data_IF_748906623349
#
_entry.id   IF_748906623349
#
_cell.length_a   1.000
_cell.length_b   1.000
_cell.length_c   1.000
_cell.angle_alpha   90.00
_cell.angle_beta   90.00
_cell.angle_gamma   90.00
#
_symmetry.space_group_name_H-M   'P 1'
#
loop_
_entity.id
_entity.type
_entity.pdbx_description
1 polymer ?
#
# COMPACT_ATOMS: atom_id res chain seq x y z
N UNK A 1 2.65 -11.36 -17.37
CA UNK A 1 4.19 -12.00 -17.31
C UNK A 1 4.16 -12.93 -16.54
N UNK A 2 3.67 -13.94 -15.61
CA UNK A 2 3.91 -15.23 -14.83
C UNK A 2 5.26 -16.26 -15.10
N UNK A 3 6.16 -16.53 -14.12
CA UNK A 3 6.53 -18.06 -14.60
C UNK A 3 6.35 -18.25 -13.84
N UNK A 4 5.02 -19.35 -13.78
CA UNK A 4 4.81 -20.30 -12.92
C UNK A 4 5.48 -20.93 -11.95
N UNK A 5 6.15 -20.40 -11.25
CA UNK A 5 7.18 -21.46 -10.51
C UNK A 5 8.33 -20.48 -9.56
N UNK A 6 8.59 -19.10 -10.10
CA UNK A 6 9.54 -18.03 -9.58
C UNK A 6 9.03 -17.01 -8.62
N UNK A 7 8.14 -17.33 -8.03
CA UNK A 7 7.38 -16.35 -7.28
C UNK A 7 8.24 -16.42 -5.74
N UNK A 8 9.04 -15.33 -6.05
CA UNK A 8 9.95 -14.94 -4.37
C UNK A 8 8.90 -14.09 -3.84
N UNK A 9 8.46 -15.29 -2.98
CA UNK A 9 7.70 -14.94 -1.47
C UNK A 9 8.32 -14.32 -0.77
N UNK A 10 8.38 -12.63 -0.72
CA UNK A 10 9.04 -12.42 0.70
C UNK A 10 8.12 -11.65 1.85
N UNK A 11 8.95 -12.04 3.10
CA UNK A 11 8.19 -11.76 4.02
C UNK A 11 8.41 -10.22 4.29
N UNK A 12 7.52 -9.16 4.28
CA UNK A 12 8.16 -7.66 4.09
C UNK A 12 6.93 -7.33 5.19
N UNK A 13 7.31 -6.40 6.22
CA UNK A 13 6.80 -5.69 7.37
C UNK A 13 6.06 -3.58 6.38
N UNK A 14 4.83 -3.50 6.72
CA UNK A 14 4.47 -2.35 6.09
C UNK A 14 4.58 -1.46 7.69
N UNK A 15 5.38 -0.49 7.12
CA UNK A 15 6.33 0.15 8.10
C UNK A 15 5.78 1.55 7.62
N UNK A 16 4.77 1.69 6.54
CA UNK A 16 4.06 3.24 6.26
C UNK A 16 3.20 3.55 5.31
N UNK A 17 2.39 4.25 5.28
CA UNK A 17 1.28 4.35 4.08
C UNK A 17 0.99 5.96 4.05
N UNK A 18 -0.04 5.60 2.48
CA UNK A 18 -0.77 7.19 2.23
C UNK A 18 -1.50 7.12 2.08
N UNK A 19 -2.66 7.80 2.14
CA UNK A 19 -3.53 8.25 2.71
C UNK A 19 -4.55 7.97 1.29
N UNK A 20 -5.41 7.18 1.04
CA UNK A 20 -5.52 6.60 -0.20
C UNK A 20 -6.81 7.56 -0.85
N UNK A 21 -6.71 7.81 -2.11
CA UNK A 21 -7.44 8.81 -2.54
C UNK A 21 -8.77 8.39 -3.06
N UNK A 22 -10.15 9.38 -3.36
CA UNK A 22 -11.32 8.97 -4.65
C UNK A 22 -11.68 7.35 -4.12
N UNK A 23 -11.60 6.18 -5.02
CA UNK A 23 -12.30 4.86 -4.57
C UNK A 23 -11.82 4.78 -3.23
N UNK A 24 -10.11 4.70 -3.31
CA UNK A 24 -10.01 4.24 -1.22
C UNK A 24 -9.75 5.43 -0.48
N UNK A 25 -10.47 6.00 -0.60
CA UNK A 25 -10.49 7.66 0.48
C UNK A 25 -10.63 6.57 1.52
N UNK A 26 -11.40 5.83 1.84
CA UNK A 26 -11.39 5.19 3.05
C UNK A 26 -10.34 4.33 3.76
N UNK A 27 -8.69 4.30 3.28
CA UNK A 27 -8.44 3.39 3.33
C UNK A 27 -6.74 3.62 3.50
N UNK A 28 -6.03 3.28 3.98
CA UNK A 28 -4.39 3.45 3.35
C UNK A 28 -4.05 2.64 2.63
N UNK A 29 -3.26 3.21 1.32
CA UNK A 29 -3.06 2.52 0.06
C UNK A 29 -1.89 4.01 -0.58
N UNK A 30 -1.14 3.94 -1.28
CA UNK A 30 -0.16 2.14 -1.54
C UNK A 30 0.19 2.13 0.48
N UNK A 31 0.78 1.11 0.74
CA UNK A 31 1.45 0.51 1.55
C UNK A 31 2.98 0.29 1.36
N UNK A 32 3.69 1.04 2.34
CA UNK A 32 5.24 0.92 2.24
C UNK A 32 5.59 0.03 2.91
N UNK A 33 6.54 -1.56 2.79
CA UNK A 33 6.99 -2.85 2.91
C UNK A 33 8.19 -2.39 2.48
N UNK A 34 8.70 -2.96 4.33
CA UNK A 34 9.96 -3.22 4.21
C UNK A 34 11.08 -4.18 4.54
N UNK A 35 11.93 -5.21 4.37
CA UNK A 35 12.77 -6.06 5.25
C UNK A 35 13.37 -5.75 6.70
N UNK A 36 13.72 -6.79 7.37
CA UNK A 36 14.40 -6.22 8.64
C UNK A 36 15.90 -6.83 7.89
N UNK A 37 16.60 -6.10 8.16
CA UNK A 37 17.92 -6.29 8.27
C UNK A 37 18.60 -6.86 9.82
N UNK A 38 19.01 -7.99 10.11
CA UNK A 38 19.81 -8.02 11.23
C UNK A 38 21.09 -7.41 11.84
N UNK A 39 21.81 -7.20 10.48
CA UNK A 39 23.14 -6.62 10.77
C UNK A 39 23.01 -5.14 11.36
N UNK A 40 21.92 -4.54 10.61
CA UNK A 40 21.91 -3.18 10.61
C UNK A 40 21.04 -2.89 11.52
N UNK A 41 20.30 -3.97 12.43
CA UNK A 41 19.01 -3.28 13.12
C UNK A 41 18.11 -2.94 12.49
N UNK A 42 17.68 -2.53 11.53
CA UNK A 42 16.99 -1.26 10.55
C UNK A 42 16.44 -1.85 9.77
N UNK A 43 14.98 -1.28 9.22
CA UNK A 43 14.08 -1.54 8.36
C UNK A 43 14.70 -1.04 7.18
N UNK A 44 14.41 -1.51 6.05
CA UNK A 44 14.95 -1.25 4.67
C UNK A 44 13.90 -1.19 3.72
N UNK A 45 13.17 -0.29 3.37
CA UNK A 45 12.31 0.24 2.28
C UNK A 45 12.14 -0.37 1.14
N UNK A 46 11.74 -1.65 0.64
CA UNK A 46 12.03 -2.35 -0.69
C UNK A 46 10.78 -1.77 -1.28
N UNK A 47 9.36 -1.35 -1.52
CA UNK A 47 8.36 -1.29 -2.13
C UNK A 47 7.04 -0.81 -1.55
N UNK A 48 6.38 0.07 -2.40
CA UNK A 48 5.12 0.30 -2.60
C UNK A 48 3.95 -0.57 -3.01
N UNK A 49 2.88 -1.02 -2.22
CA UNK A 49 1.97 -1.76 -2.50
C UNK A 49 0.99 -1.32 -2.87
N UNK A 50 0.34 -1.31 -3.97
CA UNK A 50 -1.14 -0.26 -4.04
C UNK A 50 -2.20 -1.27 -4.47
N UNK A 51 -1.65 -2.79 -4.57
CA UNK A 51 -3.17 -3.79 -4.29
C UNK A 51 -2.84 -5.02 -4.00
N UNK A 52 -3.50 -5.60 -3.77
CA UNK A 52 -3.24 -7.70 -3.97
C UNK A 52 -3.38 -7.97 -2.37
N UNK A 53 -3.99 -7.36 -1.67
CA UNK A 53 -4.37 -7.13 -0.17
C UNK A 53 -5.75 -7.46 -0.18
N UNK A 54 -6.23 -8.07 0.91
CA UNK A 54 -7.69 -8.32 0.98
C UNK A 54 -8.19 -7.09 1.94
N UNK A 55 -9.58 -6.59 1.75
CA UNK A 55 -10.28 -5.62 2.29
C UNK A 55 -9.94 -5.36 4.01
N UNK A 56 -10.61 -6.44 3.93
CA UNK A 56 -10.21 -6.70 6.14
C UNK A 56 -8.50 -6.04 6.67
N UNK A 57 -7.42 -6.66 5.60
CA UNK A 57 -6.42 -6.02 5.91
C UNK A 57 -6.55 -4.81 5.51
N UNK A 58 -6.73 -4.32 4.45
CA UNK A 58 -6.65 -2.37 4.23
C UNK A 58 -7.72 -2.08 5.90
N UNK A 59 -8.72 -2.40 6.04
CA UNK A 59 -9.40 -1.73 7.30
C UNK A 59 -9.21 -1.79 8.28
N UNK A 60 -8.37 -2.95 8.57
CA UNK A 60 -7.51 -3.44 10.12
C UNK A 60 -6.36 -1.99 10.06
N UNK A 61 -6.02 -2.20 8.90
CA UNK A 61 -4.38 -1.65 9.28
C UNK A 61 -4.33 -0.27 8.86
N UNK A 62 -5.60 -0.31 8.45
CA UNK A 62 -5.71 1.25 8.37
C UNK A 62 -5.89 2.07 9.85
N UNK A 63 -7.17 1.45 10.31
CA UNK A 63 -7.82 1.80 11.56
C UNK A 63 -6.36 1.71 12.49
N UNK A 64 -5.78 0.65 12.41
CA UNK A 64 -4.27 0.64 13.41
C UNK A 64 -3.62 1.69 12.81
N UNK A 65 -3.05 1.88 11.89
CA UNK A 65 -1.90 3.26 11.69
C UNK A 65 -2.43 4.38 11.40
N UNK A 66 -3.80 4.73 11.29
CA UNK A 66 -4.31 5.93 11.39
C UNK A 66 -4.85 6.18 13.31
N UNK A 67 -4.97 5.18 13.71
CA UNK A 67 -5.26 5.51 15.39
C UNK A 67 -7.01 5.71 15.13
N UNK A 68 -7.49 5.46 14.25
CA UNK A 68 -9.60 5.47 14.75
C UNK A 68 -9.69 4.12 14.43
N UNK A 69 -11.06 4.25 15.16
CA UNK A 69 -11.62 3.23 15.28
C UNK A 69 -12.78 3.17 14.55
N UNK A 70 -13.01 3.91 13.18
CA UNK A 70 -14.03 3.91 12.03
C UNK A 70 -13.51 4.07 10.83
N UNK A 71 -13.70 3.15 10.03
CA UNK A 71 -13.04 3.68 8.42
C UNK A 71 -14.06 4.93 7.88
N UNK A 72 -15.41 4.58 8.54
CA UNK A 72 -16.61 5.99 7.83
C UNK A 72 -15.57 7.40 8.78
N UNK A 73 -15.16 7.64 9.80
CA UNK A 73 -14.94 9.08 10.00
C UNK A 73 -13.93 9.37 9.17
N UNK A 74 -13.03 8.20 8.33
CA UNK A 74 -12.38 8.70 7.74
C UNK A 74 -12.82 10.04 6.43
N UNK A 75 -13.79 9.60 6.26
CA UNK A 75 -14.97 10.43 4.99
C UNK A 75 -15.56 11.26 5.73
N UNK A 76 -15.30 12.18 6.12
CA UNK A 76 -15.96 13.35 7.24
C UNK A 76 -15.21 14.63 7.24
N UNK A 77 -13.68 14.58 7.40
CA UNK A 77 -13.02 15.52 7.33
C UNK A 77 -12.34 16.08 6.17
N UNK A 78 -12.96 16.75 5.24
CA UNK A 78 -11.95 17.62 4.29
C UNK A 78 -11.54 19.22 4.68
N UNK A 79 -10.06 19.35 4.50
CA UNK A 79 -9.27 20.19 4.56
C UNK A 79 -8.37 19.92 6.07
N UNK A 80 -7.11 19.63 5.40
CA UNK A 80 -5.24 20.13 5.52
C UNK A 80 -4.42 19.82 4.09
N UNK A 81 -3.46 20.59 4.06
CA UNK A 81 -2.13 21.01 2.99
C UNK A 81 -1.46 19.57 2.86
N UNK A 82 -1.82 19.44 1.55
CA UNK A 82 -0.80 18.43 0.59
C UNK A 82 0.39 18.94 0.65
N UNK A 83 1.59 18.27 1.52
CA UNK A 83 2.89 18.46 1.32
C UNK A 83 3.13 17.46 -0.16
N UNK A 84 3.08 17.74 -1.25
CA UNK A 84 2.62 16.64 -2.05
C UNK A 84 4.14 16.12 -2.26
N UNK A 85 4.27 14.83 -2.37
CA UNK A 85 5.33 13.86 -2.49
C UNK A 85 5.38 13.92 -4.00
N UNK A 86 6.30 14.05 -4.64
CA UNK A 86 7.04 14.07 -6.17
C UNK A 86 6.63 12.96 -6.23
N UNK A 87 5.81 12.37 -7.55
CA UNK A 87 5.07 11.55 -7.92
C UNK A 87 6.30 10.47 -8.58
N UNK A 88 5.77 9.08 -7.97
CA UNK A 88 6.38 7.90 -8.57
C UNK A 88 5.06 7.25 -9.15
N UNK A 89 5.47 7.06 -10.83
CA UNK A 89 5.07 6.91 -11.57
C UNK A 89 3.84 5.96 -11.30
N UNK A 90 2.29 5.68 -11.68
CA UNK A 90 1.84 4.27 -12.23
C UNK A 90 1.89 4.11 -13.52
N UNK A 91 2.78 3.14 -13.22
CA UNK A 91 3.45 1.68 -14.09
C UNK A 91 1.72 0.50 -13.81
N UNK A 92 0.77 0.71 -14.21
CA UNK A 92 -0.82 0.09 -14.55
C UNK A 92 -0.17 -0.54 -15.48
N UNK A 93 0.15 -1.61 -15.41
CA UNK A 93 0.44 -2.66 -16.68
C UNK A 93 -0.33 -3.52 -16.82
N UNK A 94 -1.62 -4.05 -16.79
CA UNK A 94 -2.59 -4.40 -17.18
C UNK A 94 -2.42 -4.41 -18.36
N UNK A 95 -1.70 -5.58 -18.75
CA UNK A 95 -1.50 -6.05 -20.38
C UNK A 95 -2.06 -7.22 -20.31
N UNK A 96 -3.77 -7.53 -20.44
CA UNK A 96 -4.26 -8.52 -21.00
C UNK A 96 -4.38 -8.58 -22.11
N UNK A 97 -3.64 -9.20 -23.20
CA UNK A 97 -3.94 -9.20 -24.71
C UNK A 97 -3.93 -10.10 -25.31
N UNK A 98 -5.44 -11.50 -25.45
CA UNK A 98 -5.92 -12.51 -25.87
C UNK A 98 -5.76 -12.39 -27.32
N UNK A 99 -5.37 -13.42 -27.95
CA UNK A 99 -6.07 -13.05 -29.38
C UNK A 99 -4.58 -13.49 -30.75
N UNK A 100 -4.37 -14.08 -31.70
CA UNK A 100 -5.02 -15.27 -32.14
C UNK A 100 -4.16 -16.93 -32.28
#
# INVERSE_FOLDING_TARGET
DYVDGLGDSLDLVPIGGWRGEGRKKAWVSPWLLACYNPEMQAFESVCRVMSGFTDAFYTENTLAFLGVSDVGQLGRGGSRNEHRAPGGDDDDDDGDGHGA
#
